data_IF_389878887648
#
_entry.id   IF_389878887648
#
_cell.length_a   1.000
_cell.length_b   1.000
_cell.length_c   1.000
_cell.angle_alpha   90.00
_cell.angle_beta   90.00
_cell.angle_gamma   90.00
#
_symmetry.space_group_name_H-M   'P 1'
#
loop_
_entity.id
_entity.type
_entity.pdbx_description
1 polymer ?
#
# COMPACT_ATOMS: atom_id res chain seq x y z
N UNK A 1 29.16 -0.28 0.58
CA UNK A 1 27.98 -0.78 0.72
C UNK A 1 27.77 0.70 2.09
N UNK A 2 26.67 1.10 1.38
CA UNK A 2 26.05 2.42 1.78
C UNK A 2 25.21 2.36 2.93
N UNK A 3 25.62 2.43 4.10
CA UNK A 3 25.30 2.15 5.38
C UNK A 3 24.41 3.55 5.71
N UNK A 4 23.11 4.21 4.91
CA UNK A 4 22.67 4.69 5.06
C UNK A 4 21.80 4.98 6.34
N UNK A 5 22.48 5.58 7.69
CA UNK A 5 21.94 5.75 8.80
C UNK A 5 20.20 6.75 8.41
N UNK A 6 19.26 5.31 7.89
CA UNK A 6 17.96 6.24 7.43
C UNK A 6 17.11 5.94 9.33
N UNK A 7 16.91 7.04 9.44
CA UNK A 7 15.95 7.00 11.21
C UNK A 7 15.07 6.60 9.86
N UNK A 8 13.92 5.57 10.46
CA UNK A 8 12.52 4.74 10.01
C UNK A 8 11.38 5.55 10.03
N UNK A 9 11.23 6.00 9.01
CA UNK A 9 10.06 7.25 9.02
C UNK A 9 8.90 6.12 9.04
N UNK A 10 7.45 6.28 9.40
CA UNK A 10 6.34 6.02 9.51
C UNK A 10 5.85 5.72 7.80
N UNK A 11 5.83 4.62 7.57
CA UNK A 11 4.76 4.37 6.44
C UNK A 11 3.49 5.03 5.83
N UNK A 12 2.73 5.67 6.65
CA UNK A 12 1.43 6.25 6.52
C UNK A 12 1.83 7.97 6.50
N UNK A 13 2.54 8.29 7.29
CA UNK A 13 3.14 9.93 7.46
C UNK A 13 4.42 10.44 7.67
N UNK A 14 4.99 9.56 7.09
CA UNK A 14 6.62 10.20 7.61
C UNK A 14 6.84 10.74 8.50
N UNK A 15 6.62 10.62 9.51
CA UNK A 15 6.78 10.87 10.98
C UNK A 15 7.66 9.97 11.70
N UNK A 16 9.01 10.16 12.67
CA UNK A 16 9.77 9.43 13.40
C UNK A 16 9.15 8.39 13.89
N UNK A 17 9.65 6.75 13.66
CA UNK A 17 8.83 6.00 13.83
C UNK A 17 8.93 5.94 15.61
N UNK A 18 7.90 5.43 16.55
CA UNK A 18 8.01 5.36 17.43
C UNK A 18 8.26 3.95 18.13
N UNK A 19 8.89 3.43 18.94
CA UNK A 19 9.49 2.21 19.33
C UNK A 19 8.47 1.22 19.68
N UNK A 20 7.54 1.80 20.16
CA UNK A 20 6.52 0.73 20.79
C UNK A 20 5.30 0.85 19.39
N UNK A 21 5.54 0.97 18.49
CA UNK A 21 4.55 1.18 17.25
C UNK A 21 5.16 1.03 15.58
N UNK A 22 6.55 0.22 15.84
CA UNK A 22 7.18 0.17 14.35
C UNK A 22 6.21 -0.58 13.97
N UNK A 23 6.40 -0.39 11.99
CA UNK A 23 7.02 0.53 11.30
C UNK A 23 6.56 2.10 11.65
N UNK A 24 5.35 1.99 12.51
CA UNK A 24 4.69 3.75 12.54
C UNK A 24 4.62 4.05 13.36
N UNK A 25 4.29 5.70 13.64
CA UNK A 25 4.82 6.65 15.03
C UNK A 25 3.47 6.55 15.57
N UNK A 26 2.75 6.15 15.54
CA UNK A 26 1.00 5.95 16.53
C UNK A 26 0.47 4.48 15.83
N UNK A 27 -0.47 4.41 17.24
CA UNK A 27 -1.56 3.13 16.99
C UNK A 27 -2.30 3.67 15.88
N UNK A 28 -2.49 4.64 15.76
CA UNK A 28 -3.76 5.72 14.68
C UNK A 28 -2.98 5.19 13.08
N UNK A 29 -1.74 5.18 12.90
CA UNK A 29 -1.37 5.07 11.90
C UNK A 29 -1.41 3.30 11.37
N UNK A 30 -0.94 2.79 12.43
CA UNK A 30 -1.37 1.29 12.04
C UNK A 30 -2.78 0.78 11.57
N UNK A 31 -3.54 1.38 12.50
CA UNK A 31 -5.01 1.28 12.34
C UNK A 31 -5.18 1.54 10.63
N UNK A 32 -4.82 3.25 10.58
CA UNK A 32 -5.22 3.89 8.97
C UNK A 32 -4.28 2.04 7.90
N UNK A 33 -3.62 1.99 8.44
CA UNK A 33 -2.77 0.63 7.54
C UNK A 33 -3.81 -0.67 7.10
N UNK A 34 -4.07 -0.89 8.51
CA UNK A 34 -4.75 -2.32 8.63
C UNK A 34 -6.20 -2.05 7.57
N UNK A 35 -7.31 -0.60 7.77
CA UNK A 35 -7.51 -0.16 7.07
C UNK A 35 -7.56 -0.46 5.23
N UNK A 36 -6.51 0.07 4.95
CA UNK A 36 -6.23 -0.14 3.51
C UNK A 36 -5.95 -1.52 3.05
N UNK A 37 -5.59 -2.11 3.37
CA UNK A 37 -4.93 -3.55 3.44
C UNK A 37 -6.50 -4.47 3.45
N UNK A 38 -7.75 -3.99 4.41
CA UNK A 38 -8.90 -5.09 4.20
C UNK A 38 -9.90 -4.00 3.12
N UNK A 39 -9.53 -3.01 3.05
CA UNK A 39 -10.69 -2.04 1.89
C UNK A 39 -10.13 -2.04 0.36
N UNK A 40 -9.17 -3.62 -0.20
CA UNK A 40 -8.36 -3.98 -1.16
C UNK A 40 -7.48 -2.74 -1.95
N UNK A 41 -7.44 -2.22 -0.98
CA UNK A 41 -6.81 -0.36 -1.80
C UNK A 41 -4.79 -0.97 -1.91
N UNK A 42 -4.97 -2.00 -1.81
CA UNK A 42 -2.89 -2.53 -2.56
C UNK A 42 -3.60 -3.00 -4.14
N UNK A 43 -3.35 -2.34 -4.87
CA UNK A 43 -3.17 -3.24 -6.52
C UNK A 43 -2.07 -3.11 -6.61
N UNK A 44 -1.49 -4.24 -7.26
CA UNK A 44 0.11 -4.42 -8.18
C UNK A 44 -0.21 -4.70 -9.33
N UNK A 45 0.53 -3.67 -9.96
CA UNK A 45 0.51 -3.49 -11.61
C UNK A 45 1.16 -5.16 -11.58
N UNK A 46 0.50 -5.63 -12.85
CA UNK A 46 0.88 -6.73 -13.87
C UNK A 46 1.26 -6.27 -15.11
N UNK A 47 2.17 -6.99 -15.57
CA UNK A 47 2.44 -6.21 -17.31
C UNK A 47 2.07 -7.67 -18.33
N UNK A 48 0.80 -8.08 -16.99
CA UNK A 48 0.22 -9.54 -17.94
C UNK A 48 -0.83 -8.57 -19.25
N UNK A 49 -0.40 -8.77 -20.36
CA UNK A 49 -1.06 -8.18 -21.65
C UNK A 49 -2.44 -9.82 -21.49
N UNK A 50 -3.42 -9.03 -21.22
CA UNK A 50 -4.69 -9.41 -21.64
C UNK A 50 -5.16 -10.46 -22.33
N UNK A 51 -5.45 -11.94 -21.79
CA UNK A 51 -5.24 -13.39 -23.17
C UNK A 51 -6.36 -13.09 -24.06
N UNK A 52 -6.36 -13.17 -25.37
CA UNK A 52 -7.05 -12.94 -26.26
C UNK A 52 -8.33 -13.75 -26.41
N UNK A 53 -8.87 -14.73 -25.35
CA UNK A 53 -9.44 -15.60 -25.00
C UNK A 53 -10.70 -14.92 -23.77
N UNK A 54 -10.30 -14.10 -22.82
CA UNK A 54 -11.11 -13.78 -21.77
C UNK A 54 -12.05 -12.30 -22.05
N UNK A 55 -13.00 -13.03 -21.55
CA UNK A 55 -13.98 -11.91 -21.41
C UNK A 55 -13.89 -10.73 -20.82
N UNK A 56 -13.57 -9.60 -21.37
CA UNK A 56 -13.69 -8.39 -20.21
C UNK A 56 -14.42 -8.30 -19.48
N UNK A 57 -13.90 -7.90 -17.86
CA UNK A 57 -14.84 -7.69 -17.34
C UNK A 57 -15.71 -6.71 -17.31
N UNK A 58 -17.36 -6.64 -17.05
CA UNK A 58 -18.32 -4.97 -17.46
C UNK A 58 -18.05 -4.17 -17.15
N UNK A 59 -17.85 -4.27 -15.69
CA UNK A 59 -17.12 -3.21 -14.66
C UNK A 59 -16.13 -2.03 -14.66
N UNK A 60 -15.03 -2.07 -15.90
CA UNK A 60 -14.58 -1.72 -16.80
C UNK A 60 -15.50 -0.39 -17.82
N UNK A 61 -16.17 -0.53 -18.17
CA UNK A 61 -17.29 0.33 -19.04
C UNK A 61 -17.87 1.16 -18.39
N UNK A 62 -18.02 1.50 -17.17
CA UNK A 62 -19.04 2.20 -16.18
C UNK A 62 -17.80 3.50 -15.16
N UNK A 63 -16.99 3.33 -15.37
CA UNK A 63 -15.33 4.15 -14.66
C UNK A 63 -15.72 5.43 -15.56
N UNK A 64 -16.17 6.60 -15.46
CA UNK A 64 -15.31 7.82 -16.20
C UNK A 64 -14.00 8.35 -15.16
#
# INVERSE_FOLDING_TARGET
MNDNNVKAKCAICEKPVAAAYRPFCSKRCADVDLNRWLTTGYRVHTDEEPDPGEPIPIDLENNP
#
